data_IF_819638325111
#
_entry.id   IF_819638325111
#
_cell.length_a   1.000
_cell.length_b   1.000
_cell.length_c   1.000
_cell.angle_alpha   90.00
_cell.angle_beta   90.00
_cell.angle_gamma   90.00
#
_symmetry.space_group_name_H-M   'P 1'
#
loop_
_entity.id
_entity.type
_entity.pdbx_description
1 polymer ?
#
# COMPACT_ATOMS: atom_id res chain seq x y z
N UNK A 1 -4.01 11.57 16.15
CA UNK A 1 -5.10 10.69 16.21
C UNK A 1 -6.32 11.37 15.61
N UNK A 2 -6.37 11.26 13.96
CA UNK A 2 -7.99 11.90 13.12
C UNK A 2 -9.15 11.47 14.11
N UNK A 3 -9.87 12.46 14.58
CA UNK A 3 -10.75 12.11 14.96
C UNK A 3 -12.12 11.37 13.46
N UNK A 4 -13.27 10.64 14.00
CA UNK A 4 -14.03 9.98 13.06
C UNK A 4 -15.26 10.83 13.53
N UNK A 5 -15.69 11.76 12.66
CA UNK A 5 -16.80 12.53 13.18
C UNK A 5 -18.18 12.04 12.32
N UNK A 6 -19.23 12.25 12.64
CA UNK A 6 -21.21 12.36 11.88
C UNK A 6 -20.37 12.47 10.16
N UNK A 7 -19.59 13.51 10.29
CA UNK A 7 -19.45 14.59 8.80
C UNK A 7 -19.13 12.90 7.89
N UNK A 8 -18.23 12.44 8.52
CA UNK A 8 -16.84 11.19 7.95
C UNK A 8 -17.65 10.36 7.55
N UNK A 9 -18.83 10.11 8.36
CA UNK A 9 -19.83 9.03 8.21
C UNK A 9 -21.19 9.31 7.21
N UNK A 10 -21.31 10.75 7.22
CA UNK A 10 -22.09 11.05 6.20
C UNK A 10 -21.49 10.69 4.50
N UNK A 11 -20.50 11.23 4.70
CA UNK A 11 -19.69 11.39 3.21
C UNK A 11 -19.37 9.26 3.13
N UNK A 12 -18.61 8.53 4.13
CA UNK A 12 -18.84 7.36 3.54
C UNK A 12 -20.14 6.96 3.44
N UNK A 13 -20.70 7.08 3.54
CA UNK A 13 -22.39 6.37 3.19
C UNK A 13 -22.48 6.77 1.52
N UNK A 14 -22.52 7.93 1.79
CA UNK A 14 -22.42 8.80 0.51
C UNK A 14 -21.95 8.13 -0.67
N UNK A 15 -20.68 7.31 -0.64
CA UNK A 15 -19.57 7.01 -1.16
C UNK A 15 -18.34 8.53 -2.13
N UNK A 16 -18.95 9.70 -1.10
CA UNK A 16 -17.96 11.10 -0.89
C UNK A 16 -16.74 11.27 -0.40
N UNK A 17 -16.45 10.41 0.28
CA UNK A 17 -15.24 10.65 1.48
C UNK A 17 -13.66 9.79 0.73
N UNK A 18 -13.31 11.52 -0.06
CA UNK A 18 -12.42 10.87 -0.99
C UNK A 18 -10.66 10.90 -0.01
N UNK A 19 -10.79 11.35 1.24
CA UNK A 19 -9.54 10.90 2.23
C UNK A 19 -10.01 9.91 3.36
N UNK A 20 -10.73 9.36 3.11
CA UNK A 20 -11.55 8.11 4.01
C UNK A 20 -9.89 7.55 4.83
N UNK A 21 -9.18 7.07 3.54
CA UNK A 21 -8.06 6.13 3.97
C UNK A 21 -6.87 6.92 4.90
N UNK A 22 -7.24 8.43 5.42
CA UNK A 22 -6.39 9.19 6.51
C UNK A 22 -7.32 9.04 7.95
N UNK A 23 -8.16 8.31 7.97
CA UNK A 23 -8.59 8.17 8.89
C UNK A 23 -9.24 6.10 9.14
N UNK A 24 -9.39 5.71 8.46
CA UNK A 24 -10.01 4.14 8.61
C UNK A 24 -7.95 3.58 8.17
N UNK A 25 -8.05 2.07 8.66
CA UNK A 25 -6.75 1.16 8.74
C UNK A 25 -5.72 1.47 10.07
N UNK A 26 -4.98 1.34 10.04
CA UNK A 26 -3.61 1.31 10.69
C UNK A 26 -2.87 2.36 10.68
N UNK A 27 -2.80 3.67 11.62
CA UNK A 27 -2.52 4.47 11.85
C UNK A 27 -1.40 4.82 13.09
N UNK A 28 -0.19 4.78 12.76
CA UNK A 28 0.76 5.35 13.84
C UNK A 28 0.57 6.69 14.94
N UNK A 29 0.35 6.62 16.10
CA UNK A 29 0.43 7.86 17.02
C UNK A 29 1.86 8.07 17.55
N UNK A 30 2.22 9.07 16.94
CA UNK A 30 3.39 9.93 17.11
C UNK A 30 3.80 11.16 18.12
N UNK A 31 4.70 11.16 18.83
CA UNK A 31 4.50 12.32 19.34
C UNK A 31 6.16 12.45 19.58
N UNK A 32 6.68 13.32 18.72
CA UNK A 32 8.24 14.01 18.73
C UNK A 32 8.87 12.99 17.96
N UNK A 33 8.50 12.57 16.81
CA UNK A 33 9.14 11.69 15.81
C UNK A 33 8.99 9.59 16.89
N UNK A 34 8.80 9.97 18.11
CA UNK A 34 8.38 8.70 18.72
C UNK A 34 7.42 8.20 18.50
N UNK A 35 6.76 6.78 18.37
CA UNK A 35 5.39 6.35 17.98
C UNK A 35 5.53 5.79 19.32
N UNK A 36 4.34 6.62 19.77
CA UNK A 36 3.44 5.69 21.18
C UNK A 36 2.37 4.31 20.72
N UNK A 37 2.25 4.19 19.77
CA UNK A 37 1.63 3.05 19.41
C UNK A 37 0.82 3.18 18.10
N UNK A 38 -0.41 2.51 18.03
CA UNK A 38 -1.02 2.14 16.38
C UNK A 38 -2.51 2.36 16.85
N UNK A 39 -2.99 3.10 15.77
CA UNK A 39 -4.65 3.14 15.79
C UNK A 39 -5.16 2.60 14.88
N UNK A 40 -5.96 1.40 15.11
CA UNK A 40 -6.47 0.47 14.66
C UNK A 40 -8.06 1.18 14.26
N UNK A 41 -9.24 1.21 13.35
CA UNK A 41 -10.17 1.32 12.17
C UNK A 41 -10.82 0.65 11.26
N UNK A 42 -11.95 0.11 11.52
CA UNK A 42 -12.47 0.00 10.41
C UNK A 42 -13.67 -0.63 10.65
N UNK A 43 -14.77 -0.28 9.48
CA UNK A 43 -15.94 -0.82 9.03
C UNK A 43 -16.45 -2.36 8.71
N UNK A 44 -17.08 -2.46 9.56
CA UNK A 44 -17.51 -4.02 10.24
C UNK A 44 -19.22 -3.96 10.61
N UNK A 45 -20.21 -3.41 9.88
CA UNK A 45 -21.40 -3.17 10.25
C UNK A 45 -22.23 -4.16 10.79
N UNK A 46 -22.09 -5.48 9.83
CA UNK A 46 -22.51 -6.58 10.20
C UNK A 46 -21.83 -7.51 11.22
N UNK A 47 -20.91 -7.12 12.03
CA UNK A 47 -20.04 -7.55 13.17
C UNK A 47 -20.23 -7.66 14.42
N UNK A 48 -20.89 -8.72 15.52
CA UNK A 48 -21.29 -8.83 16.60
C UNK A 48 -20.15 -8.39 17.55
N UNK A 49 -18.57 -8.81 17.16
CA UNK A 49 -17.69 -8.32 17.96
C UNK A 49 -16.18 -8.33 16.98
N UNK A 50 -15.32 -7.41 17.03
CA UNK A 50 -14.07 -7.30 16.36
C UNK A 50 -12.28 -7.32 16.97
N UNK A 51 -11.90 -7.93 16.65
CA UNK A 51 -10.89 -8.06 17.18
C UNK A 51 -9.84 -7.89 16.21
N UNK A 52 -8.42 -7.22 16.43
CA UNK A 52 -6.90 -7.25 16.00
C UNK A 52 -6.03 -8.20 16.66
N UNK A 53 -5.59 -8.91 15.59
CA UNK A 53 -4.54 -10.33 15.58
C UNK A 53 -3.77 -9.76 14.95
N UNK A 54 -2.24 -10.28 15.24
CA UNK A 54 -0.96 -10.24 14.74
C UNK A 54 0.13 -10.80 15.24
N UNK A 55 0.99 -10.32 14.59
CA UNK A 55 2.17 -11.16 15.74
C UNK A 55 2.81 -10.47 16.95
N UNK A 56 2.19 -9.33 17.18
CA UNK A 56 2.66 -8.82 18.23
C UNK A 56 1.32 -9.01 19.65
N UNK A 57 0.51 -9.97 19.48
CA UNK A 57 -0.14 -11.02 20.50
C UNK A 57 -0.45 -12.46 19.62
N UNK A 58 0.54 -12.75 19.48
CA UNK A 58 0.56 -14.37 18.82
C UNK A 58 -0.66 -14.96 18.45
N UNK A 59 -1.14 -14.13 17.12
CA UNK A 59 -2.44 -13.90 16.73
C UNK A 59 -3.59 -14.54 17.78
N UNK A 60 -3.74 -14.05 18.81
CA UNK A 60 -4.68 -14.39 19.91
C UNK A 60 -5.71 -13.10 19.85
N UNK A 61 -6.96 -13.59 20.60
CA UNK A 61 -7.81 -13.09 20.66
C UNK A 61 -7.68 -11.90 22.09
N UNK A 62 -6.85 -10.87 22.21
CA UNK A 62 -6.58 -10.46 23.41
C UNK A 62 -6.82 -8.98 23.08
N UNK A 63 -7.00 -8.27 21.48
CA UNK A 63 -7.27 -7.15 21.43
C UNK A 63 -8.78 -7.14 20.44
N UNK A 64 -9.44 -7.08 21.95
CA UNK A 64 -11.27 -6.72 20.88
C UNK A 64 -11.16 -5.07 20.67
N UNK A 65 -11.59 -4.27 19.79
CA UNK A 65 -11.83 -3.51 19.48
C UNK A 65 -13.38 -2.66 19.47
N UNK A 66 -12.86 -1.61 20.22
CA UNK A 66 -14.74 -1.41 20.45
C UNK A 66 -15.38 -0.25 19.51
N UNK A 67 -16.16 -0.97 19.78
CA UNK A 67 -17.63 0.34 18.61
C UNK A 67 -17.35 1.99 18.83
N UNK A 68 -17.74 2.24 17.96
CA UNK A 68 -17.24 3.60 17.54
C UNK A 68 -18.96 4.34 17.08
N UNK A 69 -19.10 4.11 16.11
CA UNK A 69 -20.13 4.72 15.21
C UNK A 69 -20.35 4.05 14.47
N UNK A 70 -21.76 3.31 14.35
CA UNK A 70 -22.80 3.26 13.13
C UNK A 70 -21.71 1.72 11.85
N UNK A 71 -21.58 0.73 12.81
CA UNK A 71 -20.78 -0.50 12.28
C UNK A 71 -19.02 -0.07 12.49
N UNK A 72 -18.11 1.25 13.07
CA UNK A 72 -16.92 1.91 12.86
C UNK A 72 -16.37 1.04 14.08
N UNK A 73 -15.52 0.28 14.09
CA UNK A 73 -14.82 -0.33 15.87
C UNK A 73 -13.22 0.53 15.21
N UNK A 74 -13.00 0.73 16.37
CA UNK A 74 -11.77 1.54 16.79
C UNK A 74 -10.95 0.84 18.04
N UNK A 75 -9.22 0.45 17.98
CA UNK A 75 -8.67 -0.10 18.90
C UNK A 75 -6.85 0.92 18.56
N UNK A 76 -6.78 1.53 20.19
CA UNK A 76 -5.60 1.78 20.36
C UNK A 76 -4.57 1.09 21.05
N UNK A 77 -3.40 0.51 20.33
CA UNK A 77 -2.66 -0.95 21.07
C UNK A 77 -1.29 0.26 21.26
N UNK A 78 -0.89 0.64 22.55
CA UNK A 78 0.27 1.01 22.93
C UNK A 78 1.80 0.44 22.55
N UNK A 79 2.40 0.87 22.46
CA UNK A 79 3.72 0.30 21.75
C UNK A 79 3.67 -0.22 20.82
N UNK A 80 2.74 -0.54 20.17
CA UNK A 80 2.59 -1.33 18.92
C UNK A 80 3.77 -0.41 17.32
N UNK A 81 4.47 -0.91 16.96
CA UNK A 81 5.28 -0.20 15.87
C UNK A 81 4.97 -0.43 14.56
N UNK A 82 5.70 0.28 13.85
CA UNK A 82 6.09 -0.38 12.10
C UNK A 82 6.50 -1.80 12.00
N UNK A 83 5.66 -2.03 10.49
CA UNK A 83 6.28 -3.52 10.42
C UNK A 83 5.45 -4.58 11.13
N UNK A 84 4.30 -4.43 11.95
CA UNK A 84 3.81 -5.75 12.74
C UNK A 84 2.65 -6.32 11.55
N UNK A 85 2.59 -7.66 11.44
CA UNK A 85 1.67 -8.00 10.27
C UNK A 85 0.39 -8.32 11.63
N UNK A 86 -0.66 -8.23 11.02
CA UNK A 86 -1.90 -8.01 11.32
C UNK A 86 -3.37 -8.29 10.68
N UNK A 87 -4.28 -9.09 11.23
CA UNK A 87 -5.67 -9.40 10.52
C UNK A 87 -6.59 -8.45 11.60
N UNK A 88 -7.84 -8.75 10.91
CA UNK A 88 -9.55 -8.20 11.38
C UNK A 88 -10.07 -9.91 11.89
N UNK A 89 -10.14 -9.83 13.45
CA UNK A 89 -11.18 -11.07 13.54
C UNK A 89 -12.37 -10.53 13.65
N UNK A 90 -13.23 -11.16 12.81
CA UNK A 90 -14.69 -10.71 12.73
C UNK A 90 -15.69 -11.85 12.78
N UNK A 91 -16.38 -11.41 14.47
CA UNK A 91 -17.22 -12.59 14.93
C UNK A 91 -18.73 -12.18 14.26
N UNK A 92 -19.15 -12.67 13.31
CA UNK A 92 -20.48 -12.39 13.04
C UNK A 92 -21.58 -13.04 13.76
N UNK A 93 -22.62 -12.35 14.12
CA UNK A 93 -24.12 -12.81 15.20
C UNK A 93 -24.24 -14.12 14.61
N UNK A 94 -24.41 -15.04 14.27
CA UNK A 94 -24.13 -16.26 14.22
C UNK A 94 -23.04 -16.74 14.66
N UNK A 95 -22.07 -16.47 15.46
CA UNK A 95 -20.96 -16.99 15.96
C UNK A 95 -19.66 -17.29 15.17
N UNK A 96 -19.85 -17.44 13.77
CA UNK A 96 -18.85 -17.69 12.77
C UNK A 96 -17.75 -16.69 13.04
N UNK A 97 -16.49 -17.23 12.77
CA UNK A 97 -15.02 -16.28 12.49
C UNK A 97 -14.56 -16.19 11.38
N UNK A 98 -14.34 -14.78 11.01
CA UNK A 98 -13.78 -14.12 9.79
C UNK A 98 -12.62 -13.64 10.11
N UNK A 99 -11.43 -14.32 9.27
CA UNK A 99 -10.39 -13.52 9.03
C UNK A 99 -10.00 -12.52 7.72
N UNK A 100 -10.05 -11.34 7.96
CA UNK A 100 -9.95 -10.03 6.82
C UNK A 100 -8.62 -8.99 6.98
N UNK A 101 -7.89 -8.63 6.03
CA UNK A 101 -7.47 -8.21 5.94
C UNK A 101 -7.44 -6.98 5.91
N UNK A 102 -6.86 -5.32 6.27
CA UNK A 102 -7.06 -4.51 6.00
C UNK A 102 -7.37 -3.84 4.69
N UNK A 103 -8.36 -3.40 4.52
CA UNK A 103 -8.84 -2.84 3.53
C UNK A 103 -8.04 -1.26 3.28
N UNK A 104 -8.05 -0.64 4.04
CA UNK A 104 -7.35 0.27 4.07
C UNK A 104 -5.73 0.27 4.85
N UNK A 105 -5.23 -0.77 4.36
CA UNK A 105 -3.52 -1.09 4.66
C UNK A 105 -2.92 -0.39 3.75
N UNK A 106 -2.06 -0.02 4.44
CA UNK A 106 -0.80 0.43 3.06
C UNK A 106 0.03 -0.34 2.88
N UNK A 107 0.33 -1.34 3.27
CA UNK A 107 1.30 -2.41 3.26
C UNK A 107 0.79 -3.79 3.29
N UNK A 108 1.19 -4.63 2.71
CA UNK A 108 0.56 -6.18 2.58
C UNK A 108 1.79 -7.24 3.01
N UNK A 109 1.65 -7.94 3.45
CA UNK A 109 3.03 -9.18 3.60
C UNK A 109 3.21 -10.04 2.35
N UNK A 110 4.17 -10.53 2.19
CA UNK A 110 4.91 -11.28 0.83
C UNK A 110 3.54 -12.24 0.82
N UNK A 111 3.44 -12.37 -0.26
CA UNK A 111 2.87 -13.79 -0.41
C UNK A 111 3.16 -15.30 -0.33
N UNK A 112 2.81 -16.42 -0.10
CA UNK A 112 1.21 -16.58 -0.10
C UNK A 112 0.61 -16.15 1.38
N UNK A 113 1.24 -15.54 2.07
CA UNK A 113 0.22 -14.70 3.67
C UNK A 113 -0.05 -13.79 2.59
N UNK A 114 -1.01 -13.37 3.57
CA UNK A 114 -2.37 -12.87 3.16
C UNK A 114 -2.45 -11.40 4.35
N UNK A 115 -1.62 -11.22 5.53
CA UNK A 115 -1.94 -10.32 6.63
C UNK A 115 -1.15 -8.78 5.65
N UNK A 116 -2.33 -7.91 6.63
CA UNK A 116 -1.80 -6.63 6.15
C UNK A 116 -0.66 -6.15 7.11
N UNK A 117 -0.01 -5.01 7.09
CA UNK A 117 1.49 -4.86 7.81
C UNK A 117 1.71 -3.31 7.83
N UNK A 118 1.40 -3.00 9.60
CA UNK A 118 1.19 -1.32 10.22
C UNK A 118 3.00 -1.18 9.27
N UNK A 119 2.33 0.17 9.09
CA UNK A 119 3.41 0.42 7.76
C UNK A 119 3.64 2.20 8.75
N UNK A 120 4.71 2.65 8.61
CA UNK A 120 5.19 4.09 8.88
C UNK A 120 6.00 4.77 7.84
N UNK A 121 5.53 5.28 6.59
CA UNK A 121 6.77 5.74 5.49
C UNK A 121 7.07 7.03 6.16
N UNK A 122 8.08 7.16 5.55
CA UNK A 122 9.38 8.13 6.10
C UNK A 122 10.16 8.76 4.93
N UNK A 123 9.51 8.49 3.80
CA UNK A 123 9.87 9.47 2.53
C UNK A 123 9.12 10.56 2.33
N UNK A 124 10.15 11.54 1.59
CA UNK A 124 9.99 12.27 1.61
C UNK A 124 10.43 12.88 -0.50
N UNK A 125 9.48 12.94 -0.69
CA UNK A 125 9.27 13.45 -2.30
C UNK A 125 10.73 14.55 -2.34
N UNK A 126 11.38 14.48 -3.62
CA UNK A 126 12.20 15.40 -3.95
C UNK A 126 12.38 16.29 -5.49
N UNK A 127 10.95 15.91 -6.00
CA UNK A 127 10.29 16.31 -6.79
C UNK A 127 10.02 17.54 -7.22
N UNK A 128 9.75 18.24 -6.33
CA UNK A 128 8.84 20.00 -6.77
C UNK A 128 9.65 20.37 -7.49
N UNK A 129 10.57 20.54 -8.43
CA UNK A 129 10.38 20.84 -9.78
C UNK A 129 9.83 20.40 -10.60
N UNK A 130 9.76 19.36 -10.97
CA UNK A 130 8.49 18.02 -11.81
C UNK A 130 7.40 18.74 -11.37
N UNK A 131 6.99 18.39 -9.78
CA UNK A 131 5.60 19.30 -9.56
C UNK A 131 4.80 20.45 -9.71
N UNK A 132 6.03 21.65 -9.94
CA UNK A 132 6.03 22.93 -9.95
C UNK A 132 5.53 22.67 -11.93
N UNK A 133 6.70 22.67 -12.74
CA UNK A 133 6.37 22.08 -13.83
C UNK A 133 5.40 21.63 -15.01
N UNK A 134 4.60 20.54 -14.08
CA UNK A 134 3.41 20.17 -14.04
C UNK A 134 2.52 21.24 -14.28
N UNK A 135 1.93 22.12 -13.40
CA UNK A 135 1.02 23.07 -13.48
C UNK A 135 1.05 23.98 -15.06
N UNK A 136 2.30 23.62 -15.38
CA UNK A 136 2.11 24.35 -16.39
C UNK A 136 2.22 23.65 -17.91
N UNK A 137 2.58 22.50 -17.93
CA UNK A 137 2.38 21.73 -19.00
C UNK A 137 1.11 20.75 -19.39
N UNK A 138 1.04 21.96 -20.77
CA UNK A 138 -0.45 21.65 -21.93
C UNK A 138 -0.67 19.97 -22.44
N UNK A 139 -1.02 19.39 -21.52
CA UNK A 139 -0.84 18.12 -22.65
C UNK A 139 -1.56 18.03 -24.28
N UNK A 140 -2.13 19.04 -24.24
CA UNK A 140 -2.28 19.36 -25.74
C UNK A 140 -1.85 19.70 -26.78
N UNK A 141 -0.96 20.72 -26.21
CA UNK A 141 -0.22 21.36 -26.95
C UNK A 141 1.35 20.56 -27.07
N UNK A 142 1.62 19.26 -25.89
CA UNK A 142 2.77 18.42 -26.27
C UNK A 142 3.09 17.51 -26.71
N UNK A 143 4.07 16.82 -26.98
CA UNK A 143 4.11 15.69 -27.67
C UNK A 143 4.21 14.48 -26.60
N UNK A 144 3.75 13.55 -26.34
CA UNK A 144 3.10 12.98 -25.35
C UNK A 144 3.73 11.12 -26.14
N UNK A 145 4.65 10.43 -25.50
CA UNK A 145 4.70 9.12 -25.65
C UNK A 145 4.53 8.05 -24.31
N UNK A 146 4.08 7.22 -24.30
CA UNK A 146 3.63 6.63 -22.99
C UNK A 146 4.29 4.89 -23.16
N UNK A 147 4.90 4.13 -22.45
CA UNK A 147 5.47 3.36 -22.26
C UNK A 147 4.96 2.54 -20.83
N UNK A 148 4.10 1.79 -21.80
CA UNK A 148 3.18 0.56 -20.48
C UNK A 148 4.10 -0.44 -20.15
N UNK A 149 4.19 -0.85 -19.39
CA UNK A 149 4.89 -1.91 -18.47
C UNK A 149 4.37 -3.12 -17.25
N UNK A 150 4.46 -4.14 -17.14
CA UNK A 150 4.94 -4.92 -15.80
C UNK A 150 5.79 -4.94 -15.37
N UNK A 151 5.97 -4.55 -13.76
CA UNK A 151 6.97 -4.33 -13.11
C UNK A 151 7.76 -5.70 -13.16
N UNK A 152 6.72 -6.73 -12.90
CA UNK A 152 7.39 -8.66 -12.65
C UNK A 152 8.08 -8.80 -13.89
N UNK A 153 7.83 -8.29 -14.97
CA UNK A 153 7.83 -9.65 -16.21
C UNK A 153 8.80 -8.41 -17.15
N UNK A 154 8.94 -7.39 -16.95
CA UNK A 154 9.44 -6.37 -18.22
C UNK A 154 11.19 -6.79 -17.82
N UNK A 155 11.68 -7.00 -16.70
CA UNK A 155 12.99 -7.26 -16.78
C UNK A 155 13.15 -7.82 -15.10
N UNK A 156 13.87 -9.41 -15.51
CA UNK A 156 13.52 -10.17 -14.16
C UNK A 156 16.06 -9.98 -14.31
N UNK A 157 15.84 -10.94 -12.52
CA UNK A 157 17.17 -11.05 -12.23
C UNK A 157 17.15 -12.64 -11.95
N UNK A 158 18.42 -13.41 -12.73
CA UNK A 158 18.66 -14.71 -11.97
C UNK A 158 19.36 -14.49 -10.63
N UNK A 159 18.65 -14.99 -9.47
CA UNK A 159 19.15 -15.44 -8.31
C UNK A 159 19.84 -17.09 -8.33
N UNK A 160 21.05 -17.22 -7.75
CA UNK A 160 21.65 -18.74 -7.67
C UNK A 160 21.51 -18.83 -6.44
N UNK A 161 20.42 -19.84 -6.47
CA UNK A 161 20.19 -21.02 -5.15
C UNK A 161 21.48 -21.56 -4.48
N UNK A 162 21.50 -21.07 -3.22
CA UNK A 162 22.88 -21.73 -2.47
C UNK A 162 23.32 -22.77 -3.17
N UNK A 163 24.25 -22.97 -3.88
CA UNK A 163 25.71 -24.47 -3.61
C UNK A 163 24.75 -25.64 -4.75
N UNK A 164 24.57 -25.03 -6.34
CA UNK A 164 24.40 -26.32 -7.26
C UNK A 164 23.21 -26.39 -7.68
N UNK A 165 21.96 -25.01 -7.56
CA UNK A 165 21.11 -25.27 -8.11
C UNK A 165 20.48 -24.36 -9.06
N UNK A 166 20.35 -24.70 -10.70
CA UNK A 166 19.93 -23.72 -11.22
C UNK A 166 19.24 -22.51 -10.56
N UNK A 167 19.69 -21.45 -11.58
CA UNK A 167 19.36 -20.10 -11.36
C UNK A 167 17.95 -19.95 -11.51
N UNK A 168 17.28 -19.22 -10.46
CA UNK A 168 15.70 -18.85 -10.72
C UNK A 168 15.27 -17.65 -10.74
N UNK A 169 14.96 -17.31 -11.61
CA UNK A 169 13.93 -15.80 -11.92
C UNK A 169 13.40 -15.20 -10.89
N UNK A 170 13.66 -14.38 -10.78
CA UNK A 170 13.17 -13.13 -9.14
C UNK A 170 13.04 -11.94 -10.13
N UNK A 171 11.82 -11.01 -8.90
CA UNK A 171 11.61 -9.82 -9.42
C UNK A 171 12.78 -9.04 -9.20
N UNK A 172 13.03 -8.08 -9.69
CA UNK A 172 13.40 -6.81 -9.22
C UNK A 172 12.97 -5.87 -8.28
N UNK A 173 13.75 -5.55 -7.57
CA UNK A 173 12.83 -4.37 -6.34
C UNK A 173 12.48 -3.40 -7.30
N UNK A 174 11.62 -2.34 -6.40
CA UNK A 174 11.47 -0.68 -6.77
C UNK A 174 13.17 -0.23 -7.09
N UNK A 175 13.75 -0.15 -6.31
CA UNK A 175 15.29 -0.19 -6.33
C UNK A 175 15.99 -0.24 -7.70
N UNK A 176 16.01 -1.45 -7.90
CA UNK A 176 17.00 -1.73 -8.83
C UNK A 176 16.48 -1.77 -9.88
N UNK A 177 14.69 -1.54 -10.21
CA UNK A 177 14.42 -1.49 -11.48
C UNK A 177 14.51 0.20 -11.83
N UNK A 178 14.62 1.16 -10.97
CA UNK A 178 14.97 2.55 -11.04
C UNK A 178 15.51 3.40 -11.68
N UNK A 179 17.02 2.88 -11.92
CA UNK A 179 18.29 2.92 -12.97
C UNK A 179 18.13 2.49 -14.13
N UNK A 180 17.82 1.17 -14.25
CA UNK A 180 17.33 0.71 -15.63
C UNK A 180 16.39 1.16 -16.60
N UNK A 181 14.92 1.24 -15.72
CA UNK A 181 13.78 2.20 -16.28
C UNK A 181 14.25 3.28 -17.06
N UNK A 182 14.48 3.99 -15.85
CA UNK A 182 14.99 5.92 -16.49
C UNK A 182 15.90 6.26 -17.64
N UNK A 183 17.02 5.07 -18.04
CA UNK A 183 17.93 4.57 -18.88
C UNK A 183 16.69 4.11 -20.53
N UNK A 184 15.87 3.28 -20.01
CA UNK A 184 15.37 2.63 -21.15
C UNK A 184 14.90 3.81 -21.64
N UNK A 185 14.12 4.91 -20.84
CA UNK A 185 12.66 5.65 -21.22
C UNK A 185 13.45 6.67 -22.34
N UNK A 186 14.52 7.63 -21.27
CA UNK A 186 15.33 8.37 -21.74
C UNK A 186 15.90 8.32 -23.55
N UNK A 187 16.84 6.93 -23.15
CA UNK A 187 16.96 6.56 -24.65
C UNK A 187 16.27 6.36 -26.11
N UNK A 188 14.52 5.93 -25.06
CA UNK A 188 13.70 5.85 -26.17
C UNK A 188 13.00 7.09 -26.20
N UNK A 189 13.11 7.99 -25.79
CA UNK A 189 12.58 9.24 -25.75
C UNK A 189 11.27 9.28 -25.46
N UNK A 190 10.83 8.54 -24.23
CA UNK A 190 9.50 8.16 -23.58
C UNK A 190 9.15 9.39 -22.95
N UNK A 191 7.70 9.96 -22.84
CA UNK A 191 7.58 10.91 -21.75
C UNK A 191 7.19 10.69 -20.66
N UNK A 192 6.23 9.73 -20.16
CA UNK A 192 5.44 9.08 -19.15
C UNK A 192 5.78 7.38 -18.93
N UNK A 193 6.07 6.78 -18.17
CA UNK A 193 5.91 5.34 -17.99
C UNK A 193 4.11 5.46 -17.56
N UNK A 194 3.79 4.10 -17.97
CA UNK A 194 2.65 3.55 -17.32
C UNK A 194 2.65 2.12 -16.44
N UNK A 195 3.02 2.33 -15.36
CA UNK A 195 2.95 0.82 -14.39
C UNK A 195 1.39 -0.01 -14.58
N UNK A 196 1.41 -1.12 -15.20
CA UNK A 196 0.30 -2.25 -14.99
C UNK A 196 -0.05 -2.53 -13.26
N UNK A 197 -1.18 -2.80 -12.96
CA UNK A 197 -1.09 -2.80 -11.88
C UNK A 197 -0.15 -2.82 -10.17
N UNK A 198 -0.03 -2.12 -10.01
CA UNK A 198 0.56 -2.21 -8.69
C UNK A 198 0.55 -2.48 -7.50
N UNK A 199 -0.91 -2.60 -7.49
CA UNK A 199 -1.43 -2.81 -6.03
C UNK A 199 -1.43 -4.38 -5.43
N UNK A 200 -1.73 -4.43 -4.15
CA UNK A 200 -1.57 -5.54 -4.01
C UNK A 200 -2.36 -6.81 -3.82
N UNK A 201 -1.80 -8.16 -4.86
CA UNK A 201 -3.22 -9.05 -5.11
C UNK A 201 -2.66 -10.26 -4.99
N UNK A 202 -2.87 -11.40 -4.33
CA UNK A 202 -2.40 -12.68 -4.52
C UNK A 202 -2.56 -13.68 -5.45
N UNK A 203 -2.57 -13.47 -6.43
CA UNK A 203 -2.36 -14.57 -7.83
C UNK A 203 -1.56 -13.55 -9.31
N UNK A 204 -0.17 -13.34 -9.09
CA UNK A 204 1.24 -13.48 -10.04
C UNK A 204 0.50 -13.19 -11.61
N UNK A 205 -0.11 -14.31 -12.02
CA UNK A 205 -1.09 -14.21 -12.99
C UNK A 205 -2.16 -13.71 -13.67
N UNK A 206 -2.71 -13.12 -12.44
CA UNK A 206 -3.20 -11.79 -12.71
C UNK A 206 -3.09 -10.37 -13.15
N UNK A 207 -1.94 -10.61 -13.54
CA UNK A 207 -0.82 -8.74 -13.64
C UNK A 207 -1.19 -7.93 -12.42
N UNK A 208 -1.76 -8.19 -11.30
CA UNK A 208 -2.30 -7.28 -10.65
C UNK A 208 -3.99 -6.98 -10.48
N UNK A 209 -4.29 -7.07 -11.57
CA UNK A 209 -5.71 -6.86 -12.11
C UNK A 209 -7.18 -7.85 -11.23
N UNK A 210 -6.78 -8.34 -10.26
CA UNK A 210 -7.22 -9.18 -8.65
C UNK A 210 -6.80 -8.72 -7.45
N UNK A 211 -6.96 -7.26 -7.59
CA UNK A 211 -6.52 -6.56 -5.98
C UNK A 211 -7.46 -6.68 -4.95
N UNK A 212 -6.63 -6.90 -3.80
CA UNK A 212 -6.70 -7.45 -2.97
C UNK A 212 -6.70 -6.26 -1.39
N UNK A 213 -5.41 -5.41 -2.27
CA UNK A 213 -5.28 -4.24 -1.29
C UNK A 213 -4.83 -3.08 -2.03
N UNK A 214 -6.57 -2.53 -2.24
CA UNK A 214 -6.75 -0.65 -2.94
C UNK A 214 -5.40 0.14 -2.88
N UNK A 215 -4.83 0.33 -1.17
CA UNK A 215 -3.76 1.51 -0.71
C UNK A 215 -2.64 0.79 -0.46
N UNK A 216 -2.41 -0.36 -0.53
CA UNK A 216 -1.28 -1.00 -0.26
C UNK A 216 0.00 -1.26 -1.74
N UNK A 217 0.71 -0.71 -2.42
CA UNK A 217 1.45 -1.30 -3.09
C UNK A 217 1.98 -2.93 -2.78
N UNK A 218 2.18 -3.50 -4.05
CA UNK A 218 2.61 -4.96 -3.78
C UNK A 218 3.44 -5.22 -3.21
N UNK A 219 3.48 -5.83 -2.35
CA UNK A 219 5.06 -6.22 -1.54
C UNK A 219 5.70 -6.92 -2.05
N UNK A 220 5.37 -7.80 -3.44
CA UNK A 220 6.18 -8.38 -4.30
C UNK A 220 7.68 -7.71 -4.79
N UNK A 221 7.56 -6.32 -4.85
CA UNK A 221 8.98 -5.64 -5.49
C UNK A 221 9.46 -4.53 -4.33
N UNK A 222 8.98 -5.01 -3.15
CA UNK A 222 9.32 -4.01 -1.99
C UNK A 222 8.64 -3.07 -1.25
N UNK A 223 9.02 -2.56 -0.45
CA UNK A 223 7.93 -1.37 0.48
C UNK A 223 8.12 -0.55 -0.25
N UNK A 224 6.66 0.29 0.23
CA UNK A 224 6.04 1.20 -0.14
C UNK A 224 6.58 2.37 -0.39
N UNK A 225 7.96 2.59 0.85
CA UNK A 225 8.59 3.76 0.31
C UNK A 225 9.73 3.70 -1.05
N UNK A 226 9.98 2.21 -1.44
CA UNK A 226 11.15 2.34 -2.62
C UNK A 226 10.13 2.23 -3.75
N UNK A 227 8.54 2.18 -3.73
CA UNK A 227 7.94 2.90 -4.92
C UNK A 227 8.10 4.24 -5.10
N UNK A 228 7.67 4.95 -3.62
CA UNK A 228 7.93 6.47 -3.45
C UNK A 228 9.25 7.00 -4.31
N UNK A 229 10.53 6.06 -3.73
CA UNK A 229 11.42 6.29 -4.58
C UNK A 229 11.58 6.20 -5.79
N UNK A 230 10.77 5.36 -6.72
CA UNK A 230 10.93 4.98 -7.92
C UNK A 230 10.08 6.10 -9.17
N UNK A 231 8.83 6.64 -7.97
CA UNK A 231 8.27 7.80 -8.67
C UNK A 231 9.07 8.64 -8.85
N UNK A 232 9.54 9.41 -7.56
CA UNK A 232 10.62 10.53 -7.15
C UNK A 232 11.37 10.66 -8.45
N UNK A 233 12.33 9.45 -8.37
CA UNK A 233 13.40 9.23 -9.15
C UNK A 233 12.53 9.85 -10.73
N UNK A 234 11.89 8.92 -11.45
CA UNK A 234 11.30 9.09 -12.52
C UNK A 234 10.81 11.10 -12.82
N UNK A 235 10.34 11.49 -11.75
CA UNK A 235 9.78 12.75 -11.74
C UNK A 235 11.42 13.38 -11.96
N UNK A 236 11.97 13.56 -10.89
CA UNK A 236 12.98 14.03 -11.25
C UNK A 236 13.93 13.96 -12.43
N UNK A 237 13.74 12.68 -13.21
CA UNK A 237 14.16 12.26 -14.49
C UNK A 237 13.60 13.30 -15.58
N UNK A 238 12.57 13.86 -15.28
CA UNK A 238 11.26 14.70 -16.46
C UNK A 238 10.35 13.53 -16.88
N UNK A 239 10.16 12.08 -16.44
CA UNK A 239 8.93 11.20 -16.75
C UNK A 239 8.17 11.36 -16.11
N UNK A 240 6.65 11.31 -16.65
CA UNK A 240 5.58 11.29 -15.41
C UNK A 240 5.23 9.71 -15.45
N UNK A 241 4.58 9.51 -14.23
CA UNK A 241 4.34 8.14 -13.38
C UNK A 241 2.63 8.01 -13.62
N UNK A 242 2.28 7.35 -14.76
CA UNK A 242 0.41 6.88 -14.69
C UNK A 242 0.34 5.49 -13.96
N UNK A 243 -0.44 4.86 -12.85
CA UNK A 243 -1.22 3.86 -12.77
C UNK A 243 -1.50 3.25 -13.33
N UNK A 244 -1.78 2.73 -13.53
CA UNK A 244 -3.00 1.53 -13.95
C UNK A 244 -4.32 1.24 -12.97
#
# INVERSE_FOLDING_TARGET
MKEFTDLDLYYMNSGEHTTLYEKMGAHMVKERNKILGTHFRVYAPNAREVFVIGDFNAWQRSHQMQWEIDGVFQLYVEGLKSLENYKYLIITHDGREIYKADPYAFFSQVRPETASTTYNSRYKFKDQAWMNERVEYDFKEQPVSIYELHLGSWKQKFVNRNEGGAPMEAFNSYKDITPLLIEHLKENNYTHVELLPITEHPLDASWGYQVTGYYSPTSRFGKPDELKYLVDQLHQAGIGVILD
#
